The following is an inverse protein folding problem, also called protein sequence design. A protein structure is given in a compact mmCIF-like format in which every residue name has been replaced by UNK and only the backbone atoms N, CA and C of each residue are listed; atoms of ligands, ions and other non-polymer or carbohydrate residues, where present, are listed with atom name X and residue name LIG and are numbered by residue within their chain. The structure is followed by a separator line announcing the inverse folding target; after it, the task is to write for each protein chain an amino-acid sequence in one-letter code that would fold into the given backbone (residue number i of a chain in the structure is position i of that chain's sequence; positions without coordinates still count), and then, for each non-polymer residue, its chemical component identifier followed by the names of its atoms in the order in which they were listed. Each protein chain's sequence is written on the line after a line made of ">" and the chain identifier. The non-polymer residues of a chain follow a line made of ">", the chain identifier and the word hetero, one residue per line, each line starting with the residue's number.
data_IF_903076405718
#
_entry.id   IF_903076405718
#
_cell.length_a   1.000
_cell.length_b   1.000
_cell.length_c   1.000
_cell.angle_alpha   90.00
_cell.angle_beta   90.00
_cell.angle_gamma   90.00
#
_symmetry.space_group_name_H-M   'P 1'
#
loop_
_entity.id
_entity.type
_entity.pdbx_description
1 polymer ?
#
# COMPACT_ATOMS: atom_id res chain seq x y z
N UNK A 1 -8.43 4.17 10.42
CA UNK A 1 -7.95 3.32 9.59
C UNK A 1 -6.36 2.93 10.72
N UNK A 2 -6.62 1.65 10.98
CA UNK A 2 -5.55 1.15 11.37
C UNK A 2 -4.38 0.28 10.16
N UNK A 3 -3.08 0.42 10.65
CA UNK A 3 -2.12 -0.32 10.09
C UNK A 3 -1.55 -1.42 10.92
N UNK A 4 -1.35 -2.99 10.02
CA UNK A 4 -1.16 -3.70 10.90
C UNK A 4 0.32 -4.01 10.23
N UNK A 5 1.86 -4.28 10.77
CA UNK A 5 2.67 -5.27 9.96
C UNK A 5 3.07 -6.16 10.57
N UNK A 6 3.60 -7.08 9.00
CA UNK A 6 4.08 -8.27 9.67
C UNK A 6 5.17 -8.67 8.50
N UNK A 7 6.15 -9.63 8.48
CA UNK A 7 7.47 -9.20 7.66
C UNK A 7 7.47 -11.28 7.26
N UNK A 8 7.08 -10.85 6.11
CA UNK A 8 7.90 -12.36 5.27
C UNK A 8 9.04 -12.40 4.55
N UNK A 9 10.28 -12.93 5.37
CA UNK A 9 11.61 -12.63 5.03
C UNK A 9 12.13 -10.97 4.78
N UNK A 10 12.79 -10.73 3.56
CA UNK A 10 12.97 -9.39 4.02
C UNK A 10 11.78 -8.08 3.55
N UNK A 11 10.39 -8.91 3.18
CA UNK A 11 9.34 -8.14 2.53
C UNK A 11 8.42 -7.85 3.94
N UNK A 12 8.00 -6.84 4.34
CA UNK A 12 7.42 -6.30 4.86
C UNK A 12 5.70 -5.92 4.62
N UNK A 13 4.70 -6.57 5.20
CA UNK A 13 3.07 -6.20 5.12
C UNK A 13 2.60 -5.44 5.59
N UNK A 14 2.09 -4.69 5.21
CA UNK A 14 0.95 -3.44 5.89
C UNK A 14 -0.32 -3.85 5.54
N UNK A 15 -0.87 -4.34 6.85
CA UNK A 15 -2.44 -4.76 6.57
C UNK A 15 -3.00 -3.40 6.87
N UNK A 16 -3.74 -2.91 5.64
CA UNK A 16 -4.95 -1.64 6.29
C UNK A 16 -6.28 -1.64 6.58
N UNK A 17 -7.02 -1.72 7.80
CA UNK A 17 -8.06 -2.09 8.33
C UNK A 17 -8.85 -0.49 8.29
N UNK A 18 -10.12 -0.82 7.54
CA UNK A 18 -11.14 0.17 7.85
C UNK A 18 -11.25 1.49 6.98
N UNK A 19 -11.64 3.05 6.92
CA UNK A 19 -11.85 3.60 6.12
C UNK A 19 -10.66 4.53 6.09
N UNK A 20 -9.96 4.92 4.65
CA UNK A 20 -9.07 5.92 4.10
C UNK A 20 -9.57 7.13 4.03
N UNK A 21 -10.14 7.56 4.54
CA UNK A 21 -10.93 9.03 4.59
C UNK A 21 -10.04 10.52 4.30
N UNK A 22 -10.60 11.43 4.57
CA UNK A 22 -9.78 13.01 4.60
C UNK A 22 -9.41 13.02 6.31
N UNK A 23 -8.71 12.25 6.73
CA UNK A 23 -8.76 12.79 8.31
C UNK A 23 -6.68 12.47 8.38
N UNK A 24 -6.12 13.11 9.74
CA UNK A 24 -5.10 13.23 10.24
C UNK A 24 -4.32 11.67 9.94
N UNK A 25 -5.18 10.59 9.68
CA UNK A 25 -4.74 9.37 9.88
C UNK A 25 -3.90 9.02 8.30
N UNK A 26 -5.20 9.24 7.44
CA UNK A 26 -4.64 9.05 5.98
C UNK A 26 -3.22 9.21 5.62
N UNK A 27 -2.51 10.14 6.24
CA UNK A 27 -1.28 10.48 5.97
C UNK A 27 -0.80 10.08 6.68
N UNK A 28 -0.83 8.87 7.86
CA UNK A 28 0.06 8.13 8.50
C UNK A 28 0.70 7.38 8.08
N UNK A 29 0.19 6.69 6.91
CA UNK A 29 0.27 5.65 6.40
C UNK A 29 1.44 6.01 5.48
N UNK A 30 2.23 7.18 4.98
CA UNK A 30 3.10 7.48 4.08
C UNK A 30 4.12 7.70 5.47
N UNK A 31 3.80 8.48 6.39
CA UNK A 31 4.94 8.67 7.44
C UNK A 31 5.04 7.43 7.70
N UNK A 32 4.47 6.42 8.34
CA UNK A 32 4.36 4.82 8.30
C UNK A 32 5.90 4.46 7.61
N UNK A 33 5.56 4.32 6.26
CA UNK A 33 5.94 3.81 5.07
C UNK A 33 7.69 4.45 5.03
N UNK A 34 8.08 5.91 5.45
CA UNK A 34 9.11 6.77 5.18
C UNK A 34 9.99 5.87 6.71
N UNK A 35 9.13 5.62 7.87
CA UNK A 35 9.91 5.00 9.00
C UNK A 35 10.32 3.76 8.66
N UNK A 36 9.86 2.62 7.72
CA UNK A 36 10.32 1.62 7.10
C UNK A 36 11.23 1.74 5.90
N UNK A 37 11.68 2.95 5.27
CA UNK A 37 12.84 3.34 4.25
C UNK A 37 13.67 3.48 5.28
N UNK A 38 13.58 4.13 6.54
CA UNK A 38 14.39 4.60 7.40
C UNK A 38 15.44 3.23 7.87
N UNK A 39 14.59 2.19 8.22
CA UNK A 39 15.12 1.09 8.49
C UNK A 39 15.90 0.22 7.92
N UNK A 40 15.51 0.80 6.46
CA UNK A 40 16.06 0.13 4.86
C UNK A 40 15.22 -1.01 5.03
N UNK A 41 13.89 -0.71 4.99
CA UNK A 41 12.85 -1.60 4.66
C UNK A 41 12.26 -1.46 3.90
N UNK A 42 12.78 -1.21 2.34
CA UNK A 42 12.08 -1.14 1.11
C UNK A 42 11.13 -1.93 0.11
N UNK A 43 10.95 -3.30 0.85
CA UNK A 43 10.00 -4.26 -0.10
C UNK A 43 8.88 -4.26 0.58
N UNK A 44 7.85 -3.77 0.29
CA UNK A 44 6.24 -3.40 1.07
C UNK A 44 5.39 -3.65 0.52
N UNK A 45 4.57 -4.69 0.59
CA UNK A 45 2.91 -4.76 0.18
C UNK A 45 2.71 -4.16 1.10
N UNK A 46 0.96 -3.61 0.30
CA UNK A 46 -0.07 -3.10 1.14
C UNK A 46 -1.37 -4.11 0.77
N UNK A 47 -1.67 -4.42 1.85
CA UNK A 47 -3.03 -5.10 2.08
C UNK A 47 -4.19 -4.87 1.87
N UNK A 48 -4.72 -4.27 1.16
CA UNK A 48 -6.19 -3.89 1.17
C UNK A 48 -7.35 -4.49 1.32
N UNK A 49 -7.29 -5.87 1.52
CA UNK A 49 -8.42 -6.52 1.93
C UNK A 49 -9.49 -5.97 3.01
N UNK A 50 -9.22 -4.96 4.18
CA UNK A 50 -9.80 -5.28 5.11
C UNK A 50 -10.01 -3.61 5.00
N UNK A 51 -9.34 -2.74 3.73
CA UNK A 51 -10.68 -1.59 3.37
C UNK A 51 -11.45 -1.57 2.90
N UNK A 52 -12.21 -0.57 3.45
CA UNK A 52 -13.97 -0.53 3.42
C UNK A 52 -14.44 0.47 2.92
N UNK A 53 -13.44 1.75 2.42
CA UNK A 53 -13.44 2.59 1.82
C UNK A 53 -12.38 3.03 1.43
N UNK A 54 -11.99 4.34 0.26
CA UNK A 54 -10.98 4.61 -0.25
C UNK A 54 -11.30 5.98 -0.60
N UNK A 55 -10.71 7.13 0.20
CA UNK A 55 -11.10 8.54 -0.56
C UNK A 55 -9.93 9.02 -1.43
N UNK A 56 -9.77 9.98 -1.78
CA UNK A 56 -8.90 10.55 -2.74
C UNK A 56 -7.56 11.11 -2.18
N UNK A 57 -7.40 11.19 -0.35
CA UNK A 57 -6.44 11.35 -0.19
C UNK A 57 -5.60 9.95 0.32
N UNK A 58 -6.82 8.99 0.50
CA UNK A 58 -6.34 8.00 0.56
C UNK A 58 -5.30 7.31 -0.56
N UNK A 59 -5.96 7.65 -1.50
CA UNK A 59 -4.98 6.88 -3.08
C UNK A 59 -3.96 7.73 -3.10
N UNK A 60 -4.16 9.51 -2.82
CA UNK A 60 -2.88 9.83 -2.58
C UNK A 60 -1.60 9.56 -1.86
N UNK A 61 -2.12 9.10 -0.85
CA UNK A 61 -1.10 8.63 0.33
C UNK A 61 -0.23 7.51 -0.24
N UNK A 62 -1.34 6.34 -0.83
CA UNK A 62 -0.50 5.44 -1.65
C UNK A 62 0.32 5.46 -2.67
N UNK A 63 0.46 6.55 -3.06
CA UNK A 63 1.18 6.97 -4.15
C UNK A 63 2.17 7.59 -3.58
N UNK A 64 1.87 8.44 -2.61
CA UNK A 64 3.33 9.23 -2.36
C UNK A 64 4.33 8.45 -1.53
N UNK A 65 3.43 6.85 -0.69
CA UNK A 65 4.22 6.28 -0.37
C UNK A 65 5.20 5.18 -1.48
N UNK A 66 4.66 5.20 -2.42
CA UNK A 66 4.76 3.89 -3.85
C UNK A 66 5.95 5.12 -4.16
N UNK A 67 6.54 6.79 -4.08
CA UNK A 67 6.91 7.16 -4.97
C UNK A 67 8.19 7.28 -4.08
N UNK A 68 8.22 7.44 -2.40
CA UNK A 68 9.51 7.28 -1.82
C UNK A 68 9.88 6.16 -1.54
N UNK A 69 9.31 5.04 -1.56
CA UNK A 69 9.50 3.58 -2.13
C UNK A 69 11.04 3.19 -3.11
N UNK A 70 10.25 3.28 -3.88
CA UNK A 70 11.20 3.69 -5.58
C UNK A 70 12.27 4.79 -5.22
N UNK A 71 11.93 5.88 -4.69
CA UNK A 71 13.16 6.58 -4.60
C UNK A 71 14.34 5.89 -3.81
N UNK A 72 14.00 5.25 -2.87
CA UNK A 72 14.74 4.87 -1.89
C UNK A 72 15.20 3.16 -2.77
N UNK A 73 15.32 2.91 -4.00
CA UNK A 73 15.52 1.55 -4.14
C UNK A 73 14.78 0.72 -4.37
N UNK A 74 14.08 0.71 -3.17
CA UNK A 74 13.03 -0.08 -3.11
C UNK A 74 11.56 -0.57 -3.76
N UNK A 75 10.64 -1.42 -3.76
CA UNK A 75 9.28 -1.80 -4.23
C UNK A 75 8.43 -1.61 -3.70
N UNK A 76 7.02 -1.41 -4.19
CA UNK A 76 5.90 -1.33 -3.41
C UNK A 76 4.86 -2.07 -4.10
N UNK A 77 4.26 -2.90 -3.88
CA UNK A 77 3.17 -4.22 -4.49
C UNK A 77 1.94 -3.86 -3.35
N UNK A 78 0.66 -4.16 -4.08
CA UNK A 78 -0.64 -3.84 -3.57
C UNK A 78 -1.38 -5.35 -3.60
N UNK A 79 -2.02 -5.53 -2.68
CA UNK A 79 -2.79 -7.22 -2.36
C UNK A 79 -4.11 -6.96 -1.84
N UNK A 80 -5.26 -7.79 -2.43
CA UNK A 80 -6.29 -8.19 -2.11
C UNK A 80 -7.42 -6.74 -2.36
N UNK A 81 -7.12 -5.50 -3.10
CA UNK A 81 -7.39 -5.03 -3.38
C UNK A 81 -9.24 -5.14 -3.70
N UNK A 82 -10.38 -4.24 -3.07
CA UNK A 82 -11.62 -4.81 -3.64
C UNK A 82 -12.01 -4.93 -4.43
N UNK A 83 -13.03 -4.98 -5.05
CA UNK A 83 -13.56 -4.56 -6.15
C UNK A 83 -13.79 -2.88 -6.78
N UNK A 84 -14.16 -2.39 -5.69
CA UNK A 84 -14.54 -1.02 -5.59
C UNK A 84 -12.73 -0.23 -6.01
N UNK A 85 -11.68 -0.76 -5.45
CA UNK A 85 -10.74 -0.27 -5.29
C UNK A 85 -9.62 -0.57 -6.44
N UNK A 86 -9.84 -1.58 -6.76
CA UNK A 86 -9.45 -2.07 -8.35
C UNK A 86 -10.19 -1.15 -9.37
N UNK A 87 -11.24 -1.14 -9.28
CA UNK A 87 -11.90 0.03 -10.50
C UNK A 87 -11.39 1.34 -10.34
N UNK A 88 -11.12 1.99 -9.24
CA UNK A 88 -10.70 3.13 -8.92
C UNK A 88 -9.15 3.18 -9.65
N UNK A 89 -8.65 2.08 -9.37
CA UNK A 89 -6.99 1.78 -10.19
C UNK A 89 -7.08 1.76 -11.32
N UNK A 90 -8.09 0.59 -11.87
CA UNK A 90 -7.96 0.90 -13.60
C UNK A 90 -8.58 2.62 -14.80
N UNK A 91 -10.00 3.04 -13.30
CA UNK A 91 -10.27 4.24 -14.59
C UNK A 91 -8.94 5.18 -13.90
N UNK A 92 -8.24 5.71 -12.92
CA UNK A 92 -7.23 6.15 -13.27
C UNK A 92 -6.11 6.07 -14.08
N UNK A 93 -5.56 4.72 -14.65
CA UNK A 93 -4.59 3.95 -14.93
C UNK A 93 -3.66 3.67 -13.85
N UNK A 94 -3.69 3.99 -12.73
CA UNK A 94 -3.03 3.83 -11.58
C UNK A 94 -2.42 1.91 -11.54
N UNK A 95 -3.51 1.18 -12.21
CA UNK A 95 -3.07 -0.28 -12.21
C UNK A 95 -2.05 -0.12 -12.90
N UNK A 96 -1.33 0.22 -13.80
CA UNK A 96 -0.26 0.14 -14.83
C UNK A 96 0.92 0.56 -14.06
N UNK A 97 1.02 1.52 -12.62
CA UNK A 97 1.98 1.83 -12.03
C UNK A 97 2.20 0.73 -10.66
N UNK A 98 0.71 1.02 -9.99
CA UNK A 98 0.64 -0.14 -8.84
C UNK A 98 0.17 -1.52 -9.33
N UNK A 99 1.49 -2.82 -9.06
CA UNK A 99 1.18 -3.95 -9.32
C UNK A 99 0.21 -3.91 -8.12
N UNK A 100 -0.93 -4.84 -8.69
CA UNK A 100 -2.48 -5.59 -7.72
C UNK A 100 -1.86 -6.85 -7.76
N UNK A 101 -2.04 -7.52 -6.59
CA UNK A 101 -1.88 -9.51 -6.81
C UNK A 101 -3.05 -10.06 -5.95
N UNK A 102 -4.09 -10.81 -6.14
CA UNK A 102 -5.22 -11.32 -5.70
C UNK A 102 -4.61 -11.93 -4.33
N UNK A 103 -4.10 -11.73 -4.14
CA UNK A 103 -3.59 -12.74 -2.56
C UNK A 103 -2.17 -11.70 -2.43
N UNK A 104 -1.76 -11.57 -0.86
CA UNK A 104 -0.69 -11.48 0.07
C UNK A 104 0.63 -12.54 -0.76
N UNK A 105 0.40 -13.63 -0.84
CA UNK A 105 1.58 -14.52 -1.30
C UNK A 105 1.60 -14.71 -2.55
N UNK A 106 1.08 -13.58 -3.70
CA UNK A 106 1.60 -13.41 -5.07
C UNK A 106 2.36 -12.29 -4.89
N UNK A 107 1.58 -11.35 -3.69
CA UNK A 107 2.32 -10.49 -4.32
C UNK A 107 3.78 -9.93 -3.55
N UNK A 108 4.06 -11.30 -2.36
CA UNK A 108 5.19 -11.54 -1.36
C UNK A 108 6.08 -12.41 -2.74
N UNK A 109 5.83 -12.78 -2.95
CA UNK A 109 6.57 -14.17 -4.38
C UNK A 109 6.87 -13.45 -5.49
N UNK A 110 6.22 -11.90 -6.07
CA UNK A 110 7.13 -11.10 -6.83
C UNK A 110 7.75 -10.08 -6.50
N UNK A 111 8.26 -10.12 -6.11
CA UNK A 111 9.29 -9.30 -5.45
C UNK A 111 11.07 -10.32 -6.39
#
# INVERSE_FOLDING_TARGET
>A
MRISEKSHDDITVLTISGKMMIDAKSTDLHKYVKELIDKNQTKIVIDLGKVTWLASVGLGAILASYTSVKNAGGDLKLARSTRKIRSVLIFTQLIKILEDYDTVQEAVESF
#
